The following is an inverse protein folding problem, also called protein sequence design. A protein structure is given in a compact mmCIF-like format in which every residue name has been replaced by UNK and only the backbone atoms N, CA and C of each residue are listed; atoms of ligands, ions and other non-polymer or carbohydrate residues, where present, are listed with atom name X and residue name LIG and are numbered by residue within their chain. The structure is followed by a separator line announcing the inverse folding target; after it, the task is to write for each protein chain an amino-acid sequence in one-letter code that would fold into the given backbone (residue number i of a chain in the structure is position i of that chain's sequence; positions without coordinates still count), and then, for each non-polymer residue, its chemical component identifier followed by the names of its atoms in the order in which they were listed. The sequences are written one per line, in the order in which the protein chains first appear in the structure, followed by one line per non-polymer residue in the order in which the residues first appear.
data_IF_170335313123
#
_entry.id   IF_170335313123
#
_cell.length_a   1.000
_cell.length_b   1.000
_cell.length_c   1.000
_cell.angle_alpha   90.00
_cell.angle_beta   90.00
_cell.angle_gamma   90.00
#
_symmetry.space_group_name_H-M   'P 1'
#
loop_
_entity.id
_entity.type
_entity.pdbx_description
1 polymer ?
#
# COMPACT_ATOMS: atom_id res chain seq x y z
N UNK A 1 18.76 4.53 18.11
CA UNK A 1 19.27 3.62 16.89
C UNK A 1 18.55 5.49 16.44
N UNK A 2 19.02 5.83 15.69
CA UNK A 2 18.79 7.02 15.32
C UNK A 2 17.52 7.08 14.28
N UNK A 3 16.50 8.04 14.81
CA UNK A 3 15.35 8.10 14.26
C UNK A 3 15.15 8.03 13.04
N UNK A 4 15.64 9.29 12.73
CA UNK A 4 15.59 9.63 11.07
C UNK A 4 15.82 8.68 10.35
N UNK A 5 17.29 7.50 10.54
CA UNK A 5 17.85 6.37 9.63
C UNK A 5 16.67 5.21 9.77
N UNK A 6 15.68 4.90 10.98
CA UNK A 6 14.51 4.15 11.27
C UNK A 6 13.54 4.88 9.93
N UNK A 7 13.41 5.84 9.77
CA UNK A 7 12.19 6.32 9.25
C UNK A 7 12.78 6.27 7.63
N UNK A 8 13.63 6.66 7.28
CA UNK A 8 14.52 6.33 6.39
C UNK A 8 14.54 4.75 5.50
N UNK A 9 14.87 3.94 6.65
CA UNK A 9 14.37 2.48 6.27
C UNK A 9 13.15 2.27 5.46
N UNK A 10 12.18 2.50 6.43
CA UNK A 10 10.97 2.52 6.68
C UNK A 10 10.26 2.98 5.56
N UNK A 11 10.57 4.40 5.00
CA UNK A 11 10.39 4.30 3.96
C UNK A 11 10.79 3.67 2.56
N UNK A 12 11.72 3.71 2.49
CA UNK A 12 12.72 2.90 1.41
C UNK A 12 12.73 1.35 0.89
N UNK A 13 11.74 0.80 2.21
CA UNK A 13 11.02 -0.66 2.21
C UNK A 13 9.66 -0.67 1.88
N UNK A 14 9.13 0.36 2.75
CA UNK A 14 8.11 0.00 3.01
C UNK A 14 6.75 0.93 1.34
N UNK A 15 7.33 1.73 1.09
CA UNK A 15 7.17 2.64 -0.04
C UNK A 15 7.21 1.62 -1.48
N UNK A 16 8.17 1.09 -2.02
CA UNK A 16 8.43 0.01 -2.81
C UNK A 16 7.19 -1.13 -2.33
N UNK A 17 7.51 -2.19 -1.52
CA UNK A 17 6.47 -2.92 -1.46
C UNK A 17 5.23 -2.68 -1.36
N UNK A 18 4.47 -1.60 -1.43
CA UNK A 18 3.15 -1.07 -0.94
C UNK A 18 2.65 -0.34 -2.25
N UNK A 19 3.55 -0.13 -3.25
CA UNK A 19 3.27 -0.13 -4.84
C UNK A 19 3.61 -1.70 -5.49
N UNK A 20 4.44 -1.95 -5.47
CA UNK A 20 5.30 -3.24 -6.47
C UNK A 20 3.94 -4.65 -6.22
N UNK A 21 3.86 -4.60 -4.90
CA UNK A 21 2.76 -6.02 -4.61
C UNK A 21 1.48 -6.06 -5.82
N UNK A 22 0.78 -4.92 -5.22
CA UNK A 22 -0.41 -4.58 -5.62
C UNK A 22 -0.33 -4.68 -7.41
N UNK A 23 0.41 -3.82 -8.31
CA UNK A 23 1.12 -3.75 -9.55
C UNK A 23 1.11 -5.31 -10.01
N UNK A 24 1.96 -5.64 -9.19
CA UNK A 24 3.04 -7.20 -10.00
C UNK A 24 1.45 -8.01 -10.00
N UNK A 25 0.48 -8.20 -8.75
CA UNK A 25 -0.66 -9.13 -8.79
C UNK A 25 -1.49 -8.88 -9.89
N UNK A 26 -1.33 -7.49 -10.28
CA UNK A 26 -2.23 -6.92 -11.57
C UNK A 26 -1.71 -7.40 -12.64
N UNK A 27 -0.44 -8.07 -12.90
CA UNK A 27 0.51 -8.26 -13.67
C UNK A 27 0.32 -9.40 -14.24
N UNK A 28 0.14 -10.36 -12.88
CA UNK A 28 0.73 -11.92 -12.62
C UNK A 28 -0.93 -12.66 -12.86
N UNK A 29 -2.25 -11.89 -12.55
CA UNK A 29 -3.05 -12.04 -12.41
C UNK A 29 -4.21 -11.89 -13.06
N UNK A 30 -4.45 -10.96 -13.90
CA UNK A 30 -4.66 -10.05 -15.07
C UNK A 30 -4.80 -10.99 -16.34
N UNK A 31 -6.36 -11.41 -16.65
CA UNK A 31 -6.56 -12.06 -17.27
C UNK A 31 -8.16 -10.96 -18.51
N UNK A 32 -7.62 -10.06 -17.91
CA UNK A 32 -8.54 -8.91 -18.24
C UNK A 32 -8.08 -7.88 -19.80
N UNK A 33 -8.68 -7.25 -20.40
CA UNK A 33 -8.17 -6.81 -21.92
C UNK A 33 -7.09 -5.61 -21.33
N UNK A 34 -6.02 -5.22 -22.24
CA UNK A 34 -5.21 -4.72 -21.99
C UNK A 34 -5.64 -2.86 -21.27
N UNK A 35 -6.91 -2.42 -22.34
CA UNK A 35 -7.53 -1.22 -21.70
C UNK A 35 -7.87 -1.32 -20.23
N UNK A 36 -8.22 -2.23 -19.71
CA UNK A 36 -8.62 -2.53 -18.44
C UNK A 36 -7.92 -2.72 -17.38
N UNK A 37 -6.41 -3.33 -17.76
CA UNK A 37 -5.41 -4.06 -16.73
C UNK A 37 -4.62 -2.35 -17.00
N UNK A 38 -4.73 -2.01 -17.45
CA UNK A 38 -4.06 -0.43 -17.80
C UNK A 38 -4.83 0.57 -16.54
N UNK A 39 -6.18 0.28 -16.63
CA UNK A 39 -7.17 1.40 -15.88
C UNK A 39 -6.73 0.55 -14.24
N UNK A 40 -6.75 -0.70 -14.07
CA UNK A 40 -6.81 -0.77 -12.89
C UNK A 40 -5.54 -0.53 -12.20
N UNK A 41 -4.36 -0.77 -13.29
CA UNK A 41 -2.82 -0.47 -12.28
C UNK A 41 -3.00 1.17 -12.20
N UNK A 42 -3.52 1.83 -12.45
CA UNK A 42 -4.02 3.35 -12.28
C UNK A 42 -4.48 3.28 -11.22
N UNK A 43 -5.11 2.99 -10.74
CA UNK A 43 -6.43 2.84 -9.90
C UNK A 43 -5.44 2.15 -8.59
N UNK A 44 -4.79 0.96 -8.71
CA UNK A 44 -3.58 0.30 -7.70
C UNK A 44 -3.07 1.34 -7.26
N UNK A 45 -2.17 2.22 -8.02
CA UNK A 45 -1.18 3.29 -7.84
C UNK A 45 -1.84 4.04 -7.06
N UNK A 46 -2.86 5.13 -6.97
CA UNK A 46 -3.55 6.10 -6.75
C UNK A 46 -4.25 5.39 -4.93
N UNK A 47 -4.73 3.96 -5.13
CA UNK A 47 -4.91 3.32 -4.28
C UNK A 47 -3.92 3.07 -3.12
N UNK A 48 -2.55 2.65 -3.63
CA UNK A 48 -1.45 2.33 -2.71
C UNK A 48 -1.33 4.23 -1.96
N UNK A 49 -0.86 5.33 -2.76
CA UNK A 49 -0.78 6.69 -2.84
C UNK A 49 -1.52 6.80 -1.80
N UNK A 50 -2.74 6.61 -1.22
CA UNK A 50 -3.91 7.18 -0.68
C UNK A 50 -3.64 6.53 0.67
N UNK A 51 -3.93 5.25 0.47
CA UNK A 51 -3.34 4.42 1.94
C UNK A 51 -2.44 4.38 2.20
N UNK A 52 -0.85 4.37 1.76
CA UNK A 52 0.72 4.94 2.16
C UNK A 52 0.33 6.20 3.25
N UNK A 53 -0.13 7.62 2.17
CA UNK A 53 -0.10 8.51 2.89
C UNK A 53 -0.96 8.56 4.23
N UNK A 54 -1.92 7.99 4.47
CA UNK A 54 -3.06 7.80 5.92
C UNK A 54 -2.17 6.92 6.50
N UNK A 55 -1.83 5.89 6.49
CA UNK A 55 -1.01 4.51 6.72
C UNK A 55 0.23 5.66 8.13
N UNK A 56 0.79 6.36 7.05
CA UNK A 56 2.13 7.20 7.59
C UNK A 56 2.11 8.08 8.51
N UNK A 57 0.84 9.26 8.31
CA UNK A 57 0.02 9.67 9.07
C UNK A 57 -0.32 9.58 10.53
N UNK A 58 -1.18 8.24 10.41
CA UNK A 58 -1.58 7.30 11.76
C UNK A 58 -0.26 7.08 12.72
N UNK A 59 0.67 6.41 11.77
CA UNK A 59 1.86 5.91 12.27
C UNK A 59 2.82 6.41 13.07
N UNK A 60 2.75 8.12 12.35
CA UNK A 60 4.08 9.37 12.99
C UNK A 60 2.93 10.08 14.61
N UNK A 61 1.36 9.46 14.42
CA UNK A 61 0.92 9.90 15.95
C UNK A 61 0.96 9.02 16.96
N UNK A 62 1.55 7.17 16.49
CA UNK A 62 0.97 6.65 17.59
C UNK A 62 2.91 6.35 17.71
N UNK A 63 3.51 6.25 17.25
CA UNK A 63 4.58 6.59 17.21
C UNK A 63 5.04 7.57 18.46
N UNK A 64 4.56 8.90 18.23
CA UNK A 64 4.58 10.19 18.96
C UNK A 64 4.31 9.29 20.71
N UNK A 65 3.22 8.49 20.59
CA UNK A 65 2.38 8.57 21.97
C UNK A 65 3.11 7.37 22.44
N UNK A 66 4.50 7.16 22.02
CA UNK A 66 5.01 5.33 22.85
C UNK A 66 4.40 4.19 22.05
N UNK A 67 3.39 4.35 21.54
CA UNK A 67 2.55 2.82 20.53
C UNK A 67 3.43 2.19 19.30
N UNK A 68 4.84 1.69 19.61
CA UNK A 68 5.47 1.62 18.19
C UNK A 68 4.99 0.36 17.44
N UNK A 69 4.56 -0.73 18.65
CA UNK A 69 4.22 -2.26 18.16
C UNK A 69 3.20 -2.41 17.26
N UNK A 70 1.65 -0.80 17.56
CA UNK A 70 0.95 -0.90 17.13
C UNK A 70 1.03 0.37 15.62
N UNK A 71 1.67 1.02 15.72
CA UNK A 71 2.23 1.82 14.62
C UNK A 71 2.79 0.14 13.55
N UNK A 72 3.35 -0.35 13.93
CA UNK A 72 3.80 -1.44 12.82
C UNK A 72 2.94 -2.39 12.43
N UNK A 73 2.33 -2.93 13.43
CA UNK A 73 0.88 -3.96 13.18
C UNK A 73 -0.09 -2.82 12.07
N UNK A 74 0.03 -1.57 12.31
CA UNK A 74 -0.90 -0.97 11.38
C UNK A 74 -0.20 -0.18 9.81
N UNK A 75 0.81 -0.63 10.20
CA UNK A 75 1.82 -0.27 8.88
C UNK A 75 1.76 -1.68 7.72
N UNK A 76 1.55 -2.97 8.70
CA UNK A 76 1.57 -4.43 7.82
C UNK A 76 -0.01 -4.76 7.23
N UNK A 77 -0.65 -3.99 8.44
CA UNK A 77 -1.88 -4.09 7.66
C UNK A 77 -2.34 -3.11 6.41
N UNK A 78 -1.61 -2.00 6.23
CA UNK A 78 -2.63 -0.91 5.31
C UNK A 78 -1.96 -1.81 4.15
N UNK A 79 -0.69 -2.29 3.96
CA UNK A 79 -0.10 -3.37 2.52
C UNK A 79 -1.42 -4.02 2.45
N UNK A 80 -1.93 -4.52 3.02
CA UNK A 80 -3.17 -5.72 2.43
C UNK A 80 -4.29 -4.62 1.75
N UNK A 81 -4.69 -3.50 2.02
CA UNK A 81 -5.73 -2.49 1.58
C UNK A 81 -5.70 -2.48 0.05
N UNK A 82 -4.06 -2.33 -0.89
CA UNK A 82 -4.74 -1.99 -2.17
C UNK A 82 -5.19 -3.21 -3.08
N UNK A 83 -5.10 -4.31 -2.24
CA UNK A 83 -5.09 -5.61 -2.78
C UNK A 83 -6.67 -6.42 -2.84
N UNK A 84 -7.19 -5.94 -1.48
CA UNK A 84 -8.73 -5.72 -1.16
C UNK A 84 -9.54 -4.47 -2.23
N UNK A 85 -9.24 -3.09 -2.65
CA UNK A 85 -9.37 -2.65 -3.69
C UNK A 85 -9.51 -3.02 -4.82
N UNK A 86 -8.65 -3.56 -5.39
CA UNK A 86 -8.57 -4.77 -6.64
C UNK A 86 -9.54 -5.43 -6.88
N UNK A 87 -9.69 -6.15 -5.51
CA UNK A 87 -10.87 -7.49 -6.24
C UNK A 87 -11.83 -6.92 -6.43
N UNK A 88 -12.65 -5.89 -5.51
CA UNK A 88 -13.66 -5.48 -5.67
C UNK A 88 -13.85 -4.67 -6.76
N UNK A 89 -12.62 -3.56 -7.50
CA UNK A 89 -13.13 -3.05 -8.49
C UNK A 89 -13.23 -4.14 -9.74
N UNK A 90 -12.61 -5.21 -9.61
CA UNK A 90 -12.84 -6.54 -10.56
C UNK A 90 -14.03 -7.01 -10.50
N UNK A 91 -14.31 -6.92 -9.35
CA UNK A 91 -15.96 -7.33 -9.37
C UNK A 91 -17.05 -6.45 -9.69
N UNK A 92 -16.36 -5.14 -10.17
CA UNK A 92 -17.61 -4.32 -10.58
C UNK A 92 -17.62 -4.44 -12.10
N UNK A 93 -16.35 -5.17 -12.89
CA UNK A 93 -16.24 -4.75 -14.04
C UNK A 93 -16.90 -5.73 -15.06
N UNK A 94 -17.07 -6.99 -14.05
CA UNK A 94 -17.76 -8.61 -14.44
C UNK A 94 -19.38 -8.02 -13.87
#
# INVERSE_FOLDING_TARGET
MNDVITWIIIAVFYAPLHYLLPVLFLFITGEEAESVRKQLIRAAIIDSTISMLIAFGVVILLVNKGMISIAMLILLLSMLYPFVRIIRQRKKLH
#
